data_IF_618737184612
#
_entry.id   IF_618737184612
#
_cell.length_a   1.000
_cell.length_b   1.000
_cell.length_c   1.000
_cell.angle_alpha   90.00
_cell.angle_beta   90.00
_cell.angle_gamma   90.00
#
_symmetry.space_group_name_H-M   'P 1'
#
loop_
_entity.id
_entity.type
_entity.pdbx_description
1 polymer ?
#
# COMPACT_ATOMS: atom_id res chain seq x y z
N UNK A 1 -8.53 -1.58 16.89
CA UNK A 1 -7.73 0.23 16.01
C UNK A 1 -6.46 -1.29 15.84
N UNK A 2 -6.03 -0.67 14.64
CA UNK A 2 -4.52 -1.76 14.00
C UNK A 2 -3.51 -0.50 13.91
N UNK A 3 -3.50 0.13 13.43
CA UNK A 3 -2.35 1.40 13.36
C UNK A 3 -2.42 2.43 13.93
N UNK A 4 -1.76 3.29 14.90
CA UNK A 4 -1.85 4.45 15.43
C UNK A 4 -0.65 4.94 15.26
N UNK A 5 -0.76 6.47 14.37
CA UNK A 5 0.68 7.52 14.41
C UNK A 5 0.10 8.85 15.52
N UNK A 6 1.02 8.77 16.18
CA UNK A 6 1.11 9.55 17.25
C UNK A 6 1.84 11.36 17.26
N UNK A 7 1.69 12.58 17.05
CA UNK A 7 2.71 13.11 16.66
C UNK A 7 3.53 13.42 16.36
N UNK A 8 3.47 12.77 15.00
CA UNK A 8 4.53 12.44 14.50
C UNK A 8 5.07 13.73 13.21
N UNK A 9 6.33 13.50 13.65
CA UNK A 9 7.11 14.75 12.99
C UNK A 9 8.33 14.50 12.54
N UNK A 10 8.15 14.61 11.29
CA UNK A 10 9.97 14.50 10.11
C UNK A 10 10.16 15.31 9.38
N UNK A 11 11.70 15.56 9.91
CA UNK A 11 12.54 16.98 9.62
C UNK A 11 13.74 16.58 8.55
N UNK A 12 13.94 17.00 7.48
CA UNK A 12 15.15 16.92 6.31
C UNK A 12 15.52 18.11 6.10
N UNK A 13 16.62 18.27 6.97
CA UNK A 13 17.32 19.80 7.41
C UNK A 13 16.43 20.77 7.61
N UNK A 14 16.53 21.79 7.35
CA UNK A 14 15.72 22.53 7.48
C UNK A 14 13.84 22.53 6.94
N UNK A 15 13.68 21.30 6.62
CA UNK A 15 12.05 21.06 6.32
C UNK A 15 11.55 20.58 7.12
N UNK A 16 10.31 20.50 7.03
CA UNK A 16 9.69 19.95 7.73
C UNK A 16 8.38 18.87 6.82
N UNK A 17 8.91 18.10 6.68
CA UNK A 17 7.65 17.30 6.00
C UNK A 17 6.37 16.91 6.27
N UNK A 18 6.99 16.09 7.50
CA UNK A 18 5.49 15.61 8.43
C UNK A 18 5.65 16.57 9.61
N UNK A 19 4.42 17.09 9.90
CA UNK A 19 4.12 18.24 11.59
C UNK A 19 3.26 18.29 12.23
N UNK A 20 3.60 17.14 13.42
CA UNK A 20 2.71 16.75 13.93
C UNK A 20 1.34 15.84 14.02
N UNK A 21 1.66 15.44 13.02
CA UNK A 21 0.39 14.30 12.70
C UNK A 21 0.11 13.41 13.51
N UNK A 22 -1.14 13.19 14.16
CA UNK A 22 -2.03 12.16 14.33
C UNK A 22 -3.34 11.31 13.99
N UNK A 23 -3.14 10.32 13.82
CA UNK A 23 -3.73 9.39 13.25
C UNK A 23 -4.01 8.03 13.76
N UNK A 24 -5.31 7.49 13.29
CA UNK A 24 -5.47 6.01 13.79
C UNK A 24 -6.10 5.26 12.08
N UNK A 25 -5.90 3.56 12.17
CA UNK A 25 -6.24 3.11 11.08
C UNK A 25 -7.41 1.93 12.21
N UNK A 26 -8.57 1.69 11.91
CA UNK A 26 -9.30 0.18 12.23
C UNK A 26 -8.88 -0.88 11.77
N UNK A 27 -8.94 -2.13 12.11
CA UNK A 27 -9.14 -3.14 11.46
C UNK A 27 -10.21 -3.35 10.26
N UNK A 28 -9.63 -3.57 9.01
CA UNK A 28 -10.34 -3.86 8.00
C UNK A 28 -11.35 -2.60 7.26
N UNK A 29 -10.78 -1.57 7.73
CA UNK A 29 -11.11 0.10 7.07
C UNK A 29 -10.13 0.11 6.10
N UNK A 30 -10.59 0.51 4.89
CA UNK A 30 -10.10 1.62 3.83
C UNK A 30 -9.88 2.71 4.30
N UNK A 31 -8.55 3.72 5.08
CA UNK A 31 -8.30 5.12 5.50
C UNK A 31 -7.46 5.79 3.98
N UNK A 32 -8.37 6.40 3.77
CA UNK A 32 -7.63 7.31 2.33
C UNK A 32 -6.90 8.46 2.96
N UNK A 33 -5.33 8.61 2.60
CA UNK A 33 -4.81 9.99 3.16
C UNK A 33 -4.49 10.89 1.45
N UNK A 34 -5.26 11.89 1.42
CA UNK A 34 -5.30 12.51 0.76
C UNK A 34 -4.65 13.98 0.61
N UNK A 35 -4.53 14.83 0.03
CA UNK A 35 -3.83 16.55 0.14
C UNK A 35 -3.09 16.90 -1.38
N UNK A 36 -2.43 17.70 -1.24
CA UNK A 36 -1.78 18.85 -2.54
C UNK A 36 -0.66 18.28 -2.78
N UNK A 37 0.16 18.03 -4.14
CA UNK A 37 1.89 17.68 -4.12
C UNK A 37 2.28 18.51 -2.87
N UNK A 38 3.15 17.58 -2.34
CA UNK A 38 4.28 18.25 -0.78
C UNK A 38 3.30 18.26 0.12
N UNK A 39 2.82 17.61 0.37
CA UNK A 39 1.49 17.65 1.62
C UNK A 39 2.28 16.79 2.87
N UNK A 40 2.99 15.78 2.51
CA UNK A 40 3.84 15.00 3.30
C UNK A 40 3.34 13.66 3.37
N UNK A 41 1.93 13.15 2.37
CA UNK A 41 1.23 11.97 2.54
C UNK A 41 2.46 10.65 2.21
N UNK A 42 3.38 10.77 0.74
CA UNK A 42 4.41 9.77 0.86
C UNK A 42 5.38 9.36 1.92
N UNK A 43 5.64 10.67 2.64
CA UNK A 43 6.48 10.76 3.64
C UNK A 43 5.69 10.43 4.82
N UNK A 44 4.81 10.62 5.15
CA UNK A 44 3.55 9.33 6.29
C UNK A 44 3.79 8.00 6.16
N UNK A 45 3.60 7.87 4.71
CA UNK A 45 3.69 6.46 4.40
C UNK A 45 5.04 5.93 4.43
N UNK A 46 6.36 6.62 4.36
CA UNK A 46 7.66 5.90 4.96
C UNK A 46 7.92 6.00 6.33
N UNK A 47 7.25 6.77 6.98
CA UNK A 47 7.44 6.49 8.50
C UNK A 47 6.36 5.26 8.99
N UNK A 48 5.70 5.06 8.60
CA UNK A 48 4.82 3.70 8.72
C UNK A 48 5.81 2.50 8.40
N UNK A 49 6.12 2.17 7.02
CA UNK A 49 6.80 1.12 6.53
C UNK A 49 8.34 1.21 6.94
N UNK A 50 9.02 1.92 8.00
CA UNK A 50 10.13 1.93 8.53
C UNK A 50 11.20 2.12 7.10
N UNK A 51 10.97 2.87 5.97
CA UNK A 51 12.01 3.58 5.01
C UNK A 51 12.12 4.95 5.68
N UNK A 52 11.26 5.38 6.39
CA UNK A 52 12.08 6.80 7.46
C UNK A 52 12.10 6.46 8.65
N UNK A 53 12.51 6.90 9.78
CA UNK A 53 12.18 7.29 11.04
C UNK A 53 12.20 8.64 11.33
N UNK A 54 10.83 8.55 12.12
CA UNK A 54 10.43 9.89 12.34
C UNK A 54 11.33 10.89 13.58
N UNK A 55 11.36 12.25 13.16
CA UNK A 55 12.54 12.90 14.03
C UNK A 55 11.50 13.19 15.83
N UNK A 56 10.03 13.18 15.43
CA UNK A 56 8.97 12.73 17.11
C UNK A 56 8.18 11.88 16.79
N UNK A 57 7.70 11.49 17.60
CA UNK A 57 6.69 10.87 17.77
C UNK A 57 6.24 9.38 17.68
N UNK A 58 5.49 8.97 17.58
CA UNK A 58 4.82 7.38 17.99
C UNK A 58 4.01 6.59 17.13
N UNK A 59 4.34 5.78 16.20
CA UNK A 59 3.87 4.55 15.59
C UNK A 59 3.50 3.09 16.37
N UNK A 60 2.92 3.11 16.80
CA UNK A 60 2.34 1.54 17.34
C UNK A 60 1.11 0.84 16.20
N UNK A 61 1.55 -0.61 16.30
CA UNK A 61 0.62 -1.60 15.26
C UNK A 61 0.62 -2.66 15.98
N UNK A 62 -0.98 -2.76 15.77
CA UNK A 62 -1.76 -4.18 16.83
C UNK A 62 -1.21 -4.21 18.57
N UNK A 63 -1.08 -2.09 19.05
CA UNK A 63 -0.89 -2.22 20.45
C UNK A 63 0.54 -2.52 20.77
N UNK A 64 1.87 -2.71 19.85
CA UNK A 64 2.82 -2.64 19.60
C UNK A 64 3.77 -1.58 19.58
N UNK A 65 4.77 -1.03 20.23
CA UNK A 65 4.94 0.00 19.67
C UNK A 65 6.35 -0.30 18.09
N UNK A 66 6.35 0.14 17.02
CA UNK A 66 7.34 -0.23 15.97
C UNK A 66 7.92 1.00 15.33
N UNK A 67 8.07 1.78 16.40
CA UNK A 67 8.57 3.25 15.99
C UNK A 67 10.21 3.23 16.09
N UNK A 68 10.95 3.36 14.51
CA UNK A 68 11.89 3.24 14.52
C UNK A 68 12.41 1.72 13.98
N UNK A 69 11.08 0.91 14.22
CA UNK A 69 11.90 -0.65 12.78
C UNK A 69 12.12 -0.44 11.68
N UNK A 70 12.88 -1.07 11.23
CA UNK A 70 13.26 -1.14 9.85
C UNK A 70 12.36 -1.74 9.05
N UNK A 71 12.17 -1.13 7.57
CA UNK A 71 10.80 -2.12 6.94
C UNK A 71 11.35 -3.42 6.90
N UNK A 72 12.32 -4.00 6.73
CA UNK A 72 12.21 -5.72 6.93
C UNK A 72 11.09 -6.12 8.40
N UNK A 73 11.50 -5.38 9.10
CA UNK A 73 10.90 -5.78 10.30
C UNK A 73 9.48 -5.73 10.31
N UNK A 74 9.02 -4.51 10.33
CA UNK A 74 7.84 -4.17 10.17
C UNK A 74 6.78 -4.63 8.74
N UNK A 75 7.38 -5.45 7.28
CA UNK A 75 6.55 -6.27 6.71
C UNK A 75 6.66 -7.73 7.67
N UNK A 76 7.52 -7.88 8.24
CA UNK A 76 7.49 -9.38 9.28
C UNK A 76 6.21 -9.07 10.02
N UNK A 77 5.79 -8.13 10.62
CA UNK A 77 4.28 -7.60 11.11
C UNK A 77 3.34 -7.69 9.99
N UNK A 78 3.38 -7.67 8.88
CA UNK A 78 2.52 -8.00 8.53
C UNK A 78 1.78 -6.87 7.61
N UNK A 79 2.80 -5.25 7.53
CA UNK A 79 2.63 -4.39 6.96
C UNK A 79 3.03 -3.95 5.51
N UNK A 80 2.58 -4.56 4.44
CA UNK A 80 2.90 -4.57 2.85
C UNK A 80 2.97 -3.28 2.56
N UNK A 81 3.77 -2.63 1.78
CA UNK A 81 3.48 -1.24 1.18
C UNK A 81 3.74 -1.71 -0.81
N UNK A 82 3.12 -1.09 -1.72
CA UNK A 82 3.05 -1.06 -3.01
C UNK A 82 3.85 0.15 -3.17
N UNK A 83 5.07 0.01 -4.15
CA UNK A 83 6.07 1.59 -4.72
C UNK A 83 5.07 1.68 -6.14
N UNK A 84 5.12 2.86 -6.12
CA UNK A 84 4.76 3.50 -7.11
C UNK A 84 5.68 2.87 -8.41
N UNK A 85 6.62 2.46 -8.44
CA UNK A 85 7.46 1.75 -9.14
C UNK A 85 8.05 0.21 -8.30
N UNK A 86 6.87 -0.39 -8.41
CA UNK A 86 7.36 -2.11 -8.09
C UNK A 86 8.62 -2.48 -9.23
N UNK A 87 9.55 -3.07 -8.67
CA UNK A 87 10.78 -3.38 -10.22
C UNK A 87 10.19 -4.20 -9.95
N UNK A 88 9.32 -4.77 -11.51
CA UNK A 88 9.22 -6.34 -11.96
C UNK A 88 9.95 -6.12 -12.82
N UNK A 89 10.47 -7.60 -12.60
CA UNK A 89 11.41 -8.36 -13.85
C UNK A 89 10.80 -8.65 -15.29
N UNK A 90 11.43 -7.67 -15.94
CA UNK A 90 10.26 -7.55 -17.05
C UNK A 90 10.92 -8.80 -17.70
N UNK A 91 12.22 -9.42 -17.53
CA UNK A 91 12.64 -10.86 -18.30
C UNK A 91 12.23 -12.32 -17.69
N UNK A 92 11.59 -11.65 -16.84
CA UNK A 92 10.74 -13.06 -16.39
C UNK A 92 8.80 -13.41 -16.36
N UNK A 93 8.50 -14.44 -16.56
CA UNK A 93 7.07 -14.62 -16.65
C UNK A 93 6.44 -14.39 -15.36
N UNK A 94 5.03 -13.93 -15.93
CA UNK A 94 4.41 -13.54 -14.75
C UNK A 94 4.21 -13.81 -13.43
N UNK A 95 4.18 -15.68 -13.60
CA UNK A 95 4.35 -16.75 -12.58
C UNK A 95 5.54 -16.70 -11.74
N UNK A 96 6.94 -16.46 -12.03
CA UNK A 96 8.27 -16.03 -11.37
C UNK A 96 8.00 -14.83 -11.21
N UNK A 97 7.53 -13.71 -11.24
CA UNK A 97 7.40 -12.36 -11.18
C UNK A 97 6.44 -12.78 -9.33
N UNK A 98 5.74 -13.23 -9.65
CA UNK A 98 4.32 -13.68 -8.29
C UNK A 98 4.97 -14.52 -7.20
N UNK A 99 5.84 -15.72 -7.99
CA UNK A 99 6.27 -16.83 -6.88
C UNK A 99 7.69 -15.84 -6.12
N UNK A 100 7.94 -15.22 -6.52
CA UNK A 100 8.88 -14.46 -5.83
C UNK A 100 8.18 -13.91 -4.56
N UNK A 101 7.28 -13.03 -4.68
CA UNK A 101 6.36 -12.27 -3.55
C UNK A 101 6.53 -13.83 -2.44
N UNK A 102 6.16 -15.17 -2.40
CA UNK A 102 5.63 -16.01 -2.04
C UNK A 102 7.00 -16.48 -0.96
N UNK A 103 8.16 -16.40 -1.83
CA UNK A 103 9.42 -17.48 -1.36
C UNK A 103 9.82 -16.30 -0.20
N UNK A 104 9.63 -15.29 0.22
CA UNK A 104 9.96 -14.55 1.08
C UNK A 104 9.45 -15.31 3.02
N UNK A 105 8.27 -16.39 2.59
CA UNK A 105 8.27 -17.36 3.71
C UNK A 105 8.53 -18.66 3.49
N UNK A 106 9.04 -18.81 2.70
CA UNK A 106 9.96 -20.42 2.71
C UNK A 106 11.16 -20.21 4.50
N UNK A 107 10.30 -20.67 4.84
CA UNK A 107 11.11 -21.67 5.90
C UNK A 107 11.90 -22.76 5.63
N UNK A 108 12.11 -22.98 4.54
CA UNK A 108 13.19 -24.28 4.20
C UNK A 108 14.24 -23.69 3.54
N UNK A 109 15.46 -24.27 5.14
CA UNK A 109 16.80 -23.88 4.96
C UNK A 109 17.59 -23.69 3.88
N UNK A 110 18.85 -23.13 3.52
CA UNK A 110 19.42 -24.19 2.62
C UNK A 110 19.41 -25.51 2.18
N UNK A 111 19.70 -26.32 3.42
CA UNK A 111 19.70 -27.81 3.86
C UNK A 111 18.67 -28.78 2.73
N UNK A 112 17.48 -28.04 3.21
CA UNK A 112 16.00 -28.21 2.71
C UNK A 112 15.87 -28.72 1.50
N UNK A 113 16.83 -27.52 0.11
CA UNK A 113 16.16 -27.43 -1.11
C UNK A 113 17.07 -28.10 -1.35
N UNK A 114 18.57 -28.04 -1.02
CA UNK A 114 20.01 -28.96 -1.29
C UNK A 114 19.65 -31.07 -1.34
N UNK A 115 18.48 -31.31 -0.77
CA UNK A 115 17.81 -33.01 -0.50
C UNK A 115 16.63 -33.02 -1.25
N UNK A 116 16.38 -32.60 -2.29
CA UNK A 116 15.11 -32.50 -2.72
C UNK A 116 13.79 -33.36 -1.76
N UNK A 117 13.86 -33.31 -0.45
CA UNK A 117 12.88 -34.22 0.32
C UNK A 117 11.49 -34.35 -0.20
N UNK A 118 10.77 -35.02 0.52
CA UNK A 118 9.53 -35.37 0.29
C UNK A 118 8.82 -34.12 0.73
N UNK A 119 8.59 -33.18 1.46
CA UNK A 119 8.62 -31.91 2.13
C UNK A 119 8.66 -30.94 1.12
N UNK A 120 9.78 -31.07 0.60
CA UNK A 120 10.07 -30.09 -0.32
C UNK A 120 9.28 -30.13 -1.73
N UNK A 121 9.02 -31.19 -1.92
CA UNK A 121 8.30 -31.18 -2.83
C UNK A 121 6.56 -30.75 -2.83
N UNK A 122 6.02 -31.10 -1.54
CA UNK A 122 5.20 -30.81 -0.89
C UNK A 122 4.80 -29.12 -1.01
N UNK A 123 5.91 -28.79 -0.76
CA UNK A 123 5.74 -27.44 -0.21
C UNK A 123 5.96 -26.33 -1.64
N UNK A 124 6.54 -27.26 -2.88
CA UNK A 124 6.78 -26.31 -4.05
C UNK A 124 5.30 -26.38 -4.65
N UNK A 125 4.84 -27.97 -4.69
CA UNK A 125 3.20 -28.27 -5.14
C UNK A 125 2.13 -27.01 -4.33
N UNK A 126 2.71 -26.77 -3.31
CA UNK A 126 1.28 -25.67 -2.49
C UNK A 126 1.91 -24.41 -2.45
N UNK A 127 3.07 -23.92 -3.13
CA UNK A 127 3.24 -22.66 -3.59
C UNK A 127 2.82 -22.48 -4.79
N UNK A 128 2.94 -23.06 -5.76
CA UNK A 128 2.27 -23.19 -7.42
C UNK A 128 1.25 -23.24 -7.26
N UNK A 129 0.07 -24.06 -6.19
CA UNK A 129 -1.18 -23.40 -6.45
C UNK A 129 -1.72 -22.30 -5.75
N UNK A 130 -0.92 -21.85 -4.96
CA UNK A 130 -0.75 -20.60 -4.35
C UNK A 130 -0.50 -19.14 -5.41
N UNK A 131 0.49 -19.34 -6.08
CA UNK A 131 0.01 -18.66 -7.23
C UNK A 131 -0.51 -18.35 -7.95
N UNK A 132 -1.09 -19.76 -8.79
CA UNK A 132 -2.11 -19.70 -9.48
C UNK A 132 -3.77 -18.83 -8.64
N UNK A 133 -3.65 -19.99 -7.73
CA UNK A 133 -4.94 -19.00 -7.52
C UNK A 133 -4.64 -17.07 -6.95
N UNK A 134 -3.68 -17.06 -7.13
CA UNK A 134 -3.41 -15.53 -6.49
C UNK A 134 -3.58 -14.68 -7.90
N UNK A 135 -3.36 -15.73 -8.65
CA UNK A 135 -3.41 -14.83 -10.48
C UNK A 135 -4.36 -15.26 -11.15
N UNK A 136 -5.64 -15.91 -10.26
CA UNK A 136 -7.42 -15.81 -10.50
C UNK A 136 -7.73 -14.45 -9.72
N UNK A 137 -7.25 -14.62 -8.65
CA UNK A 137 -7.35 -13.03 -7.64
C UNK A 137 -7.06 -12.15 -7.91
N UNK A 138 -6.18 -11.81 -8.96
CA UNK A 138 -5.35 -9.98 -9.41
C UNK A 138 -6.19 -10.11 -10.97
N UNK A 139 -6.73 -11.58 -11.94
CA UNK A 139 -6.73 -11.41 -13.00
C UNK A 139 -6.28 -11.28 -14.37
N UNK A 140 -4.72 -12.39 -13.59
CA UNK A 140 -4.26 -12.46 -15.05
C UNK A 140 -3.65 -13.84 -14.67
N UNK A 141 -5.00 -14.86 -15.21
CA UNK A 141 -4.85 -16.26 -15.29
C UNK A 141 -4.20 -16.21 -16.63
N UNK A 142 -4.95 -15.72 -17.61
CA UNK A 142 -4.70 -15.87 -18.85
C UNK A 142 -3.47 -15.55 -19.50
N UNK A 143 -2.56 -14.97 -18.31
CA UNK A 143 -1.12 -13.97 -18.75
C UNK A 143 -0.42 -14.90 -17.78
N UNK A 144 -0.47 -16.29 -17.69
CA UNK A 144 0.72 -16.40 -16.42
C UNK A 144 1.70 -17.10 -16.72
N UNK A 145 2.43 -17.41 -18.35
CA UNK A 145 3.20 -17.67 -19.29
C UNK A 145 3.87 -16.75 -20.10
N UNK A 146 3.39 -15.39 -19.90
CA UNK A 146 3.74 -14.44 -20.88
C UNK A 146 5.28 -13.47 -19.87
N UNK A 147 6.12 -12.89 -20.76
CA UNK A 147 6.97 -12.04 -20.01
C UNK A 147 6.17 -10.73 -19.70
N UNK A 148 7.04 -10.17 -18.39
CA UNK A 148 6.05 -9.33 -17.64
C UNK A 148 6.21 -7.94 -18.70
N UNK A 149 7.30 -8.01 -19.73
CA UNK A 149 7.52 -6.86 -20.56
C UNK A 149 6.83 -6.63 -21.56
N UNK A 150 5.86 -7.50 -21.75
CA UNK A 150 4.23 -7.39 -23.12
C UNK A 150 3.43 -7.10 -22.22
N UNK A 151 2.91 -7.14 -20.70
CA UNK A 151 2.07 -6.81 -19.73
C UNK A 151 1.59 -4.92 -20.11
N UNK A 152 0.11 -5.04 -20.45
CA UNK A 152 -0.10 -3.29 -20.03
C UNK A 152 0.52 -2.91 -18.72
N UNK A 153 0.56 -1.44 -18.59
CA UNK A 153 0.56 -0.84 -17.26
C UNK A 153 -0.33 -1.11 -16.19
N UNK A 154 -1.66 -1.39 -16.47
CA UNK A 154 -2.64 -1.65 -15.29
C UNK A 154 -2.48 -3.12 -15.04
N UNK A 155 -2.53 -4.12 -16.00
CA UNK A 155 -1.60 -5.20 -15.59
C UNK A 155 -0.40 -5.64 -14.86
N UNK A 156 0.57 -5.32 -14.87
CA UNK A 156 1.77 -4.88 -13.97
C UNK A 156 1.02 -4.22 -12.96
N UNK A 157 0.77 -3.44 -12.92
CA UNK A 157 0.01 -2.78 -11.48
C UNK A 157 -1.00 -4.05 -10.50
N UNK A 158 -1.75 -5.00 -11.18
CA UNK A 158 -2.19 -6.00 -10.74
C UNK A 158 -1.69 -6.67 -10.34
N UNK A 159 -0.53 -7.17 -11.22
CA UNK A 159 0.89 -8.37 -11.05
C UNK A 159 1.37 -7.91 -9.35
N UNK A 160 2.11 -5.73 -9.51
CA UNK A 160 2.50 -5.99 -8.12
C UNK A 160 1.88 -5.94 -6.63
N UNK A 161 0.52 -5.72 -7.20
CA UNK A 161 -0.78 -5.92 -5.98
C UNK A 161 -0.78 -7.05 -6.03
N UNK A 162 -0.45 -8.69 -6.71
CA UNK A 162 -0.29 -9.63 -6.35
C UNK A 162 1.13 -9.96 -5.06
N UNK A 163 1.63 -9.21 -5.88
CA UNK A 163 3.18 -9.53 -5.08
C UNK A 163 3.33 -9.03 -3.83
N UNK A 164 2.26 -7.77 -3.34
CA UNK A 164 2.13 -6.94 -2.26
C UNK A 164 1.73 -8.41 -1.41
N UNK A 165 0.70 -8.91 -1.82
CA UNK A 165 -0.36 -9.68 -1.29
C UNK A 165 -0.08 -10.98 -1.16
N UNK A 166 1.02 -11.69 -1.65
CA UNK A 166 1.53 -12.95 -1.60
C UNK A 166 2.39 -13.07 -0.23
N UNK A 167 2.89 -11.72 0.62
CA UNK A 167 3.07 -11.15 1.83
C UNK A 167 2.15 -11.70 2.80
N UNK A 168 0.86 -11.92 2.61
CA UNK A 168 -0.55 -12.45 3.40
C UNK A 168 -0.11 -11.07 4.36
N UNK A 169 -0.54 -9.82 4.28
CA UNK A 169 -0.59 -8.72 4.65
C UNK A 169 -1.78 -8.27 5.65
N UNK A 170 -1.64 -7.83 6.90
CA UNK A 170 -2.55 -7.51 7.97
C UNK A 170 -3.19 -6.30 7.24
N UNK A 171 -1.83 -5.24 7.32
CA UNK A 171 -2.03 -3.97 6.68
C UNK A 171 -1.67 -3.81 5.22
N UNK A 172 -1.76 -2.91 3.89
CA UNK A 172 -1.50 -2.41 2.94
C UNK A 172 -1.46 -1.22 2.93
N UNK A 173 -0.09 -0.70 2.14
CA UNK A 173 -0.21 0.56 2.28
C UNK A 173 0.09 1.11 0.62
N UNK A 174 -1.06 1.43 0.03
CA UNK A 174 -1.20 1.71 -1.27
C UNK A 174 -0.84 3.27 -1.49
N UNK A 175 0.39 3.37 -2.46
CA UNK A 175 0.85 4.86 -2.74
C UNK A 175 0.47 4.87 -4.27
N UNK A 176 -0.56 5.90 -4.71
CA UNK A 176 -0.54 6.00 -5.93
C UNK A 176 -1.34 4.66 -7.06
N UNK A 177 -1.78 4.00 -6.62
CA UNK A 177 -2.13 2.24 -7.18
C UNK A 177 -2.85 2.80 -8.85
N UNK A 178 -3.16 4.06 -8.89
CA UNK A 178 -3.34 4.25 -10.54
C UNK A 178 -3.15 5.51 -11.15
N UNK A 179 -1.48 5.63 -10.63
CA UNK A 179 -0.86 6.76 -11.02
C UNK A 179 -0.60 6.24 -12.78
N UNK A 180 -0.73 7.42 -13.68
CA UNK A 180 -0.55 7.04 -14.94
C UNK A 180 -1.32 6.07 -15.43
N UNK A 181 -2.46 5.40 -15.08
CA UNK A 181 -3.53 4.42 -15.80
C UNK A 181 -4.54 5.57 -16.38
N UNK A 182 -5.15 4.63 -17.50
CA UNK A 182 -6.43 4.97 -17.96
C UNK A 182 -7.79 4.75 -17.31
N UNK A 183 -8.75 5.39 -17.48
CA UNK A 183 -9.89 5.36 -16.78
C UNK A 183 -10.03 3.71 -16.72
N UNK A 184 -10.27 3.17 -17.54
CA UNK A 184 -10.66 1.56 -17.09
C UNK A 184 -9.72 0.66 -16.47
N UNK A 185 -8.42 0.92 -16.19
CA UNK A 185 -7.48 0.23 -15.67
C UNK A 185 -7.86 0.34 -14.40
N UNK A 186 -7.93 1.94 -14.05
CA UNK A 186 -8.61 2.17 -12.81
C UNK A 186 -9.56 1.85 -12.26
N UNK A 187 -10.34 1.54 -12.87
CA UNK A 187 -11.80 0.88 -12.44
C UNK A 187 -11.66 -0.32 -11.96
N UNK A 188 -10.83 -1.10 -12.80
CA UNK A 188 -10.41 -2.53 -12.53
C UNK A 188 -9.60 -2.43 -11.02
N UNK A 189 -8.61 -1.48 -10.84
CA UNK A 189 -7.71 -1.23 -9.78
C UNK A 189 -8.77 -0.93 -8.61
N UNK A 190 -9.44 -0.33 -8.82
CA UNK A 190 -10.01 0.34 -7.40
C UNK A 190 -11.64 -1.28 -7.40
N UNK A 191 -12.07 -1.75 -8.00
CA UNK A 191 -12.23 -3.56 -8.29
C UNK A 191 -11.66 -4.30 -7.10
N UNK A 192 -10.63 -4.44 -7.75
CA UNK A 192 -9.59 -5.22 -7.38
C UNK A 192 -9.10 -4.81 -5.69
N UNK A 193 -9.00 -3.23 -5.44
CA UNK A 193 -9.05 -2.73 -4.19
C UNK A 193 -9.65 -3.41 -2.95
N UNK A 194 -11.18 -3.04 -3.25
CA UNK A 194 -12.28 -3.14 -2.75
C UNK A 194 -12.33 -5.14 -2.59
N UNK A 195 -11.84 -5.60 -3.01
CA UNK A 195 -12.04 -7.11 -3.38
C UNK A 195 -11.01 -7.77 -2.31
N UNK A 196 -9.96 -7.06 -2.46
CA UNK A 196 -8.69 -7.03 -1.51
C UNK A 196 -9.27 -6.91 0.29
N UNK A 197 -9.82 -5.57 -0.04
CA UNK A 197 -10.62 -5.17 1.71
C UNK A 197 -11.52 -5.93 2.08
N UNK A 198 -12.37 -6.73 1.07
CA UNK A 198 -13.34 -7.59 1.27
C UNK A 198 -12.76 -8.97 1.86
N UNK A 199 -11.86 -9.65 1.60
CA UNK A 199 -10.76 -10.47 2.55
C UNK A 199 -10.68 -9.92 4.50
N UNK A 200 -10.54 -9.09 4.43
CA UNK A 200 -10.47 -8.45 5.84
C UNK A 200 -9.57 -7.88 6.01
N UNK A 201 -8.46 -7.38 4.75
CA UNK A 201 -6.74 -6.61 4.89
C UNK A 201 -7.43 -5.51 5.27
N UNK A 202 -6.84 -4.24 5.71
CA UNK A 202 -6.74 -3.37 6.14
C UNK A 202 -6.39 -2.51 5.10
N UNK A 203 -6.31 -1.58 5.05
CA UNK A 203 -5.79 -0.68 3.45
C UNK A 203 -5.53 0.89 4.22
N UNK A 204 -4.34 1.61 3.88
CA UNK A 204 -4.65 2.56 3.65
C UNK A 204 -4.08 3.09 2.21
N UNK A 205 -4.88 4.46 1.77
CA UNK A 205 -4.37 4.75 0.77
C UNK A 205 -3.96 5.94 0.20
N UNK A 206 -3.02 5.92 -0.60
CA UNK A 206 -2.47 7.49 -1.03
C UNK A 206 -2.92 7.78 -2.54
N UNK A 207 -3.91 8.83 -2.74
CA UNK A 207 -4.77 8.76 -4.24
C UNK A 207 -4.95 10.61 -4.36
N UNK A 208 -4.84 10.60 -6.02
CA UNK A 208 -5.48 11.69 -6.54
C UNK A 208 -6.53 12.01 -7.45
N UNK A 209 -7.24 10.72 -7.90
CA UNK A 209 -8.31 10.59 -8.22
C UNK A 209 -9.32 10.22 -7.04
N UNK A 210 -9.94 11.86 -6.90
CA UNK A 210 -11.20 11.92 -5.71
C UNK A 210 -12.17 11.04 -6.12
N UNK A 211 -12.44 10.73 -7.69
CA UNK A 211 -13.83 9.36 -7.66
C UNK A 211 -13.76 8.25 -7.24
N UNK A 212 -12.41 7.77 -7.47
CA UNK A 212 -12.00 6.57 -6.48
C UNK A 212 -11.47 6.15 -5.02
N UNK A 213 -11.07 7.49 -4.75
CA UNK A 213 -11.05 7.77 -3.28
C UNK A 213 -12.34 7.94 -2.33
N UNK A 214 -13.20 9.15 -2.64
CA UNK A 214 -14.88 8.77 -2.79
C UNK A 214 -15.50 7.39 -2.73
N UNK A 215 -15.32 7.02 -3.34
CA UNK A 215 -15.89 5.68 -3.65
C UNK A 215 -14.92 4.30 -2.75
N UNK A 216 -13.86 4.16 -2.29
CA UNK A 216 -13.44 3.14 -1.85
C UNK A 216 -13.62 3.63 -0.32
N UNK A 217 -13.12 4.92 0.38
CA UNK A 217 -12.65 5.18 1.58
C UNK A 217 -14.14 5.03 1.99
N UNK A 218 -13.47 4.43 3.60
CA UNK A 218 -14.47 4.40 4.76
C UNK A 218 -14.33 6.09 5.52
N UNK A 219 -13.33 6.15 5.97
CA UNK A 219 -12.56 7.39 6.16
C UNK A 219 -11.44 7.84 5.52
N UNK A 220 -11.51 8.96 5.45
CA UNK A 220 -10.39 10.24 4.80
C UNK A 220 -9.84 11.05 5.51
N UNK A 221 -7.86 11.00 5.84
CA UNK A 221 -7.49 12.03 6.53
C UNK A 221 -6.63 13.29 5.44
N UNK A 222 -6.61 14.34 5.65
CA UNK A 222 -6.52 15.33 4.56
C UNK A 222 -5.49 15.81 5.30
N UNK A 223 -4.14 15.80 4.26
CA UNK A 223 -2.69 16.93 4.49
C UNK A 223 -2.45 17.72 4.10
N UNK A 224 -2.00 18.84 4.65
CA UNK A 224 -1.85 19.88 4.24
C UNK A 224 -0.55 20.31 4.35
N UNK A 225 0.88 21.05 4.15
CA UNK A 225 2.11 21.75 4.73
C UNK A 225 2.43 20.56 5.54
N UNK A 226 2.37 19.26 5.97
CA UNK A 226 2.87 18.32 6.79
C UNK A 226 2.02 18.34 7.85
N UNK A 227 1.03 18.62 7.82
CA UNK A 227 -0.01 18.50 8.69
C UNK A 227 -1.54 18.01 8.61
N UNK A 228 -2.42 17.47 9.58
CA UNK A 228 -3.40 17.09 9.16
C UNK A 228 -4.40 18.07 9.79
N UNK A 229 -5.22 18.71 8.24
CA UNK A 229 -6.36 19.68 8.10
C UNK A 229 -7.82 19.18 8.52
N UNK A 230 -8.06 18.14 7.96
CA UNK A 230 -9.64 17.74 8.38
C UNK A 230 -9.33 15.62 8.32
N UNK A 231 -10.36 15.48 9.07
CA UNK A 231 -10.34 13.98 9.09
C UNK A 231 -12.06 13.95 9.40
N UNK A 232 -12.58 12.54 8.08
CA UNK A 232 -13.84 12.59 8.75
C UNK A 232 -14.49 11.39 7.36
N UNK A 233 -15.48 10.98 7.34
CA UNK A 233 -16.07 10.61 6.19
C UNK A 233 -15.65 11.14 4.80
N UNK A 234 -16.12 10.76 3.83
CA UNK A 234 -16.12 11.30 2.54
C UNK A 234 -16.61 12.42 2.11
N UNK A 235 -18.41 12.20 2.78
CA UNK A 235 -19.71 13.75 2.58
C UNK A 235 -18.97 14.26 2.91
N UNK A 236 -18.45 14.68 4.53
CA UNK A 236 -18.11 15.55 5.29
C UNK A 236 -16.50 16.18 4.62
N UNK A 237 -15.74 15.24 4.14
CA UNK A 237 -14.68 15.81 3.57
C UNK A 237 -14.61 16.55 2.45
N UNK A 238 -15.59 16.24 1.26
CA UNK A 238 -16.27 16.71 -0.01
C UNK A 238 -17.05 18.34 0.10
N UNK A 239 -16.89 18.56 1.53
CA UNK A 239 -18.12 19.65 1.68
C UNK A 239 -16.81 20.85 2.59
N UNK A 240 -15.60 20.05 3.03
CA UNK A 240 -14.86 21.23 4.03
C UNK A 240 -14.56 22.30 3.54
N UNK A 241 -14.49 23.27 4.32
CA UNK A 241 -14.05 24.63 4.01
C UNK A 241 -12.26 24.43 3.42
N UNK A 242 -11.96 24.22 4.79
CA UNK A 242 -10.28 23.92 4.87
C UNK A 242 -9.13 22.95 3.50
N UNK A 243 -10.49 21.81 3.47
CA UNK A 243 -9.86 20.52 2.45
C UNK A 243 -10.21 21.44 1.29
N UNK A 244 -11.51 22.09 0.87
CA UNK A 244 -11.90 22.69 -0.62
C UNK A 244 -10.57 23.96 -0.82
N UNK A 245 -10.02 24.98 -0.13
CA UNK A 245 -9.20 25.99 -0.19
C UNK A 245 -7.93 25.23 -0.30
N UNK A 246 -7.65 24.48 0.18
CA UNK A 246 -6.08 23.58 -0.07
C UNK A 246 -6.02 23.04 -0.78
N UNK A 247 -6.64 22.82 -1.92
CA UNK A 247 -7.25 22.13 -3.43
C UNK A 247 -7.53 23.50 -4.36
N UNK A 248 -7.71 24.67 -4.13
CA UNK A 248 -8.11 25.27 -5.19
C UNK A 248 -7.56 26.48 -4.46
N UNK A 249 -6.92 26.55 -3.99
CA UNK A 249 -5.82 28.22 -3.39
C UNK A 249 -6.56 29.01 -2.60
N UNK A 250 -6.23 29.81 -1.93
CA UNK A 250 -7.08 30.63 -1.60
C UNK A 250 -7.48 32.09 -2.59
N UNK A 251 -8.94 31.98 -2.78
CA UNK A 251 -9.43 32.81 -3.91
C UNK A 251 -8.95 34.09 -2.88
N UNK A 252 -7.53 34.96 -3.97
CA UNK A 252 -7.06 36.22 -4.01
C UNK A 252 -8.55 37.44 -3.82
N UNK A 253 -9.46 37.62 -2.94
CA UNK A 253 -10.13 38.93 -2.68
C UNK A 253 -9.03 39.91 -3.44
N UNK A 254 -9.52 40.44 -4.37
CA UNK A 254 -9.14 41.73 -5.63
C UNK A 254 -9.97 42.87 -4.63
#
# INVERSE_FOLDING_TARGET
MLLKGENLVKNFGGTVAVNNVSFDVMNGEILAIIGPNGAGKSVLFSLISGLFQPTSGKISFEGENITGFKANAIARKGISRTFQLTALFDQLRVVDNLALGFQRRATSGFWGTLLHSSQWKADKAMMEAKVIEMLGFIGLENKTFDFVSTLSQGEQRRLSIGIALASDPVLILFDEPTGGLIQEDTDEITRLIRKINQTGITICLIEHKMRMVMDLASRIVVLNYGRKIAEGNPADIANDPQVIEAYLGRKRNA
#
